data_IF_615869227730
#
_entry.id   IF_615869227730
#
_cell.length_a   1.000
_cell.length_b   1.000
_cell.length_c   1.000
_cell.angle_alpha   90.00
_cell.angle_beta   90.00
_cell.angle_gamma   90.00
#
_symmetry.space_group_name_H-M   'P 1'
#
loop_
_entity.id
_entity.type
_entity.pdbx_description
1 polymer ?
#
# COMPACT_ATOMS: atom_id res chain seq x y z
N UNK A 1 -15.04 8.49 37.50
CA UNK A 1 -13.93 8.44 37.88
C UNK A 1 -12.89 9.41 36.78
N UNK A 2 -11.78 10.06 37.05
CA UNK A 2 -11.51 10.94 36.52
C UNK A 2 -9.98 10.32 36.04
N UNK A 3 -9.80 9.75 34.93
CA UNK A 3 -8.56 9.55 33.95
C UNK A 3 -7.83 10.74 33.63
N UNK A 4 -7.18 11.23 34.89
CA UNK A 4 -6.66 12.42 34.80
C UNK A 4 -5.02 11.43 34.63
N UNK A 5 -4.57 10.58 33.90
CA UNK A 5 -3.03 10.73 33.78
C UNK A 5 -1.90 11.49 32.99
N UNK A 6 -1.37 12.42 33.30
CA UNK A 6 -0.14 13.29 32.61
C UNK A 6 0.23 12.18 31.64
N UNK A 7 -0.02 12.28 30.35
CA UNK A 7 0.35 11.51 28.89
C UNK A 7 2.00 11.58 29.13
N UNK A 8 2.83 10.03 29.48
CA UNK A 8 3.91 10.70 29.42
C UNK A 8 4.69 11.15 27.98
N UNK A 9 4.99 11.90 28.40
CA UNK A 9 6.14 12.84 27.45
C UNK A 9 6.82 11.81 26.53
N UNK A 10 6.98 12.33 25.28
CA UNK A 10 7.44 11.78 24.15
C UNK A 10 8.82 11.70 24.39
N UNK A 11 9.55 10.43 24.43
CA UNK A 11 11.75 10.99 24.23
C UNK A 11 11.95 11.62 23.13
N UNK A 12 13.31 12.27 23.13
CA UNK A 12 13.53 13.43 22.30
C UNK A 12 13.86 12.97 20.83
N UNK A 13 14.08 11.26 21.05
CA UNK A 13 14.40 10.75 20.08
C UNK A 13 12.88 10.51 18.94
N UNK A 14 11.97 10.37 19.50
CA UNK A 14 10.96 10.08 19.05
C UNK A 14 10.27 11.34 18.26
N UNK A 15 10.79 12.56 19.23
CA UNK A 15 10.38 14.04 18.78
C UNK A 15 11.05 14.41 17.70
N UNK A 16 12.20 13.95 17.52
CA UNK A 16 12.97 14.51 16.47
C UNK A 16 12.65 13.83 14.84
N UNK A 17 13.10 12.08 14.99
CA UNK A 17 12.32 11.60 14.18
C UNK A 17 10.83 12.12 13.36
N UNK A 18 9.79 12.46 14.50
CA UNK A 18 8.55 13.27 14.09
C UNK A 18 9.10 14.37 13.09
N UNK A 19 9.76 15.20 13.97
CA UNK A 19 9.57 16.60 13.48
C UNK A 19 10.68 16.37 11.60
N UNK A 20 11.44 15.62 11.80
CA UNK A 20 12.24 14.96 10.84
C UNK A 20 11.64 14.66 9.68
N UNK A 21 10.32 13.40 9.64
CA UNK A 21 9.25 12.83 8.67
C UNK A 21 8.35 14.65 8.57
N UNK A 22 7.77 14.81 9.37
CA UNK A 22 7.12 16.23 9.17
C UNK A 22 7.57 17.58 8.28
N UNK A 23 9.12 17.44 8.41
CA UNK A 23 9.83 18.60 6.99
C UNK A 23 9.74 17.79 5.77
N UNK A 24 9.89 16.28 5.70
CA UNK A 24 9.58 15.98 4.42
C UNK A 24 8.02 16.20 3.61
N UNK A 25 7.24 16.00 5.02
CA UNK A 25 5.87 16.16 4.54
C UNK A 25 5.59 17.37 4.05
N UNK A 26 6.39 18.34 4.22
CA UNK A 26 6.08 19.94 3.63
C UNK A 26 6.82 20.60 3.28
N UNK A 27 8.06 19.65 2.16
CA UNK A 27 8.88 19.73 1.09
C UNK A 27 8.27 20.23 0.62
N UNK A 28 7.53 21.22 -0.24
CA UNK A 28 6.76 21.44 -1.60
C UNK A 28 7.62 21.47 -2.60
N UNK A 29 9.09 21.71 -2.34
CA UNK A 29 10.06 21.57 -3.38
C UNK A 29 10.03 20.17 -4.72
N UNK A 30 9.43 19.22 -3.35
CA UNK A 30 9.46 17.88 -4.01
C UNK A 30 8.13 17.82 -4.84
N UNK A 31 6.97 18.50 -5.28
CA UNK A 31 5.94 18.47 -5.22
C UNK A 31 5.78 18.35 -6.86
N UNK A 32 6.73 18.79 -8.03
CA UNK A 32 6.72 18.84 -9.52
C UNK A 32 7.31 17.94 -9.75
N UNK A 33 8.66 17.00 -9.29
CA UNK A 33 9.16 16.12 -9.55
C UNK A 33 8.78 15.17 -9.39
N UNK A 34 7.96 14.79 -8.24
CA UNK A 34 6.97 13.32 -7.66
C UNK A 34 5.48 13.75 -8.33
N UNK A 35 5.25 14.44 -9.27
CA UNK A 35 3.84 14.44 -9.88
C UNK A 35 4.43 14.03 -11.49
N UNK A 36 5.34 14.60 -11.54
CA UNK A 36 6.29 13.85 -13.16
C UNK A 36 6.59 12.69 -12.80
N UNK A 37 7.33 11.89 -11.90
CA UNK A 37 7.18 10.91 -11.79
C UNK A 37 6.11 10.26 -11.65
N UNK A 38 5.05 10.44 -11.02
CA UNK A 38 3.64 9.70 -10.73
C UNK A 38 3.11 9.40 -11.86
N UNK A 39 2.85 10.46 -13.12
CA UNK A 39 2.46 10.98 -14.18
C UNK A 39 2.65 9.81 -15.19
N UNK A 40 4.39 9.49 -15.17
CA UNK A 40 4.93 8.50 -15.91
C UNK A 40 5.08 7.39 -16.09
N UNK A 41 4.66 7.04 -14.48
CA UNK A 41 4.71 5.67 -13.72
C UNK A 41 3.18 4.99 -13.95
N UNK A 42 2.07 5.84 -13.93
CA UNK A 42 0.52 5.43 -14.18
C UNK A 42 0.25 5.19 -15.64
N UNK A 43 1.11 6.04 -16.42
CA UNK A 43 1.11 5.90 -17.95
C UNK A 43 1.65 4.72 -18.65
N UNK A 44 2.84 4.04 -18.04
CA UNK A 44 3.15 3.05 -18.08
C UNK A 44 2.79 1.46 -17.49
N UNK A 45 2.48 1.72 -16.71
CA UNK A 45 2.04 -0.06 -16.18
C UNK A 45 0.18 0.13 -15.94
N UNK A 46 -0.01 1.06 -16.16
CA UNK A 46 -1.75 1.21 -16.99
C UNK A 46 -2.37 -0.43 -15.73
N UNK A 47 -3.46 -0.31 -16.51
CA UNK A 47 -4.47 -1.76 -15.97
C UNK A 47 -4.20 -3.19 -16.50
N UNK A 48 -4.55 -3.78 -16.02
CA UNK A 48 -4.67 -5.67 -16.63
C UNK A 48 -3.66 -6.46 -15.65
N UNK A 49 -3.48 -7.15 -16.17
CA UNK A 49 -2.53 -8.72 -15.56
C UNK A 49 -1.26 -8.00 -15.31
N UNK A 50 -0.12 -7.40 -15.48
CA UNK A 50 0.63 -6.99 -15.57
C UNK A 50 0.55 -6.10 -13.84
N UNK A 51 -0.19 -5.39 -14.17
CA UNK A 51 -0.79 -4.56 -12.41
C UNK A 51 -0.91 -5.30 -11.71
N UNK A 52 -2.08 -5.94 -11.75
CA UNK A 52 -2.38 -6.99 -10.84
C UNK A 52 -1.66 -8.19 -9.95
N UNK A 53 -0.34 -7.95 -10.98
CA UNK A 53 1.47 -9.16 -10.37
C UNK A 53 1.73 -7.89 -9.75
N UNK A 54 2.32 -7.13 -10.34
CA UNK A 54 2.97 -6.08 -9.67
C UNK A 54 2.39 -5.99 -8.23
N UNK A 55 1.03 -5.30 -8.27
CA UNK A 55 0.22 -5.20 -7.20
C UNK A 55 -0.06 -6.00 -5.40
N UNK A 56 -0.02 -7.27 -6.01
CA UNK A 56 -0.39 -8.55 -5.54
C UNK A 56 -1.13 -8.90 -5.41
N UNK A 57 -2.35 -9.09 -6.57
CA UNK A 57 -3.92 -8.96 -6.36
C UNK A 57 -3.62 -10.61 -6.23
N UNK A 58 -3.64 -10.99 -7.05
CA UNK A 58 -3.42 -13.05 -6.64
C UNK A 58 -2.84 -13.56 -5.22
N UNK A 59 -2.00 -13.01 -5.09
CA UNK A 59 -1.49 -13.07 -3.57
C UNK A 59 -2.57 -12.97 -2.04
N UNK A 60 -3.48 -12.15 -2.43
CA UNK A 60 -3.91 -11.60 -1.41
C UNK A 60 -3.68 -10.43 -0.98
N UNK A 61 -2.55 -9.89 -1.16
CA UNK A 61 -1.73 -8.82 -0.38
C UNK A 61 -0.76 -8.48 -0.81
N UNK A 62 -0.38 -7.20 -0.41
CA UNK A 62 0.44 -6.51 -1.47
C UNK A 62 1.96 -7.14 -1.66
N UNK A 63 2.44 -7.19 -3.03
CA UNK A 63 3.31 -7.47 -3.21
C UNK A 63 5.17 -6.86 -2.58
N UNK A 64 4.69 -5.46 -2.68
CA UNK A 64 6.04 -5.35 -2.28
C UNK A 64 6.82 -5.25 -0.92
N UNK A 65 5.74 -5.12 0.52
CA UNK A 65 6.75 -5.58 1.59
C UNK A 65 7.27 -7.25 1.80
N UNK A 66 6.58 -8.43 0.97
CA UNK A 66 7.73 -9.64 1.04
C UNK A 66 8.75 -9.47 0.46
N UNK A 67 8.75 -8.57 -1.33
CA UNK A 67 10.33 -8.42 -1.63
C UNK A 67 11.20 -7.36 -0.83
N UNK A 68 10.80 -6.60 -0.16
CA UNK A 68 11.38 -5.69 0.74
C UNK A 68 12.45 -6.95 1.16
N UNK A 69 11.96 -7.75 2.03
CA UNK A 69 12.29 -8.86 2.85
C UNK A 69 13.50 -9.33 2.89
N UNK A 70 13.90 -9.74 1.19
CA UNK A 70 14.34 -10.31 0.27
C UNK A 70 15.96 -9.19 0.20
N UNK A 71 15.60 -8.40 -0.11
CA UNK A 71 16.54 -7.14 -0.54
C UNK A 71 17.15 -7.05 1.17
N UNK A 72 16.27 -6.38 1.94
CA UNK A 72 16.86 -6.06 2.91
C UNK A 72 17.78 -7.11 3.96
N UNK A 73 17.16 -8.42 3.75
CA UNK A 73 18.14 -9.67 4.33
C UNK A 73 19.19 -9.43 3.89
N UNK A 74 19.24 -9.89 2.13
CA UNK A 74 20.28 -10.20 2.16
C UNK A 74 21.53 -8.92 1.80
N UNK A 75 21.55 -7.70 2.05
CA UNK A 75 22.43 -6.62 2.77
C UNK A 75 22.99 -6.72 3.97
N UNK A 76 21.39 -7.09 4.60
CA UNK A 76 22.49 -6.78 6.25
C UNK A 76 23.19 -8.12 6.55
N UNK A 77 23.05 -9.66 5.90
CA UNK A 77 23.42 -10.42 6.18
C UNK A 77 25.06 -10.27 5.62
N UNK A 78 24.51 -9.87 4.40
CA UNK A 78 26.11 -8.97 4.01
C UNK A 78 27.01 -8.44 4.88
N UNK A 79 26.73 -7.67 5.24
CA UNK A 79 27.17 -6.90 6.53
C UNK A 79 27.52 -7.39 7.70
N UNK A 80 26.95 -8.42 8.00
CA UNK A 80 26.85 -9.33 9.47
C UNK A 80 28.53 -10.03 9.22
N UNK A 81 28.50 -10.46 7.58
CA UNK A 81 29.07 -11.47 7.21
C UNK A 81 31.04 -10.64 7.53
N UNK A 82 30.42 -9.27 6.76
CA UNK A 82 31.60 -8.65 6.74
C UNK A 82 32.52 -8.14 8.79
N UNK A 83 32.02 -7.99 9.36
CA UNK A 83 32.09 -7.99 10.91
C UNK A 83 32.28 -9.15 11.24
N UNK A 84 31.66 -10.32 11.31
CA UNK A 84 31.68 -11.34 12.50
C UNK A 84 32.70 -12.69 11.35
N UNK A 85 32.74 -12.60 10.29
CA UNK A 85 33.48 -13.39 9.36
C UNK A 85 34.35 -12.68 8.05
N UNK A 86 35.29 -11.91 8.45
CA UNK A 86 35.65 -10.83 7.30
C UNK A 86 36.26 -11.80 6.32
N UNK A 87 36.82 -12.61 6.87
CA UNK A 87 37.69 -13.58 5.71
C UNK A 87 37.02 -15.05 5.24
N UNK A 88 36.21 -15.54 5.86
CA UNK A 88 35.62 -16.48 5.53
C UNK A 88 34.32 -16.39 5.21
N UNK A 89 33.67 -15.47 5.44
CA UNK A 89 32.79 -15.39 4.95
C UNK A 89 32.43 -14.49 3.38
N UNK A 90 33.30 -14.16 3.09
CA UNK A 90 33.80 -13.31 2.36
C UNK A 90 32.96 -13.18 0.54
N UNK A 91 33.02 -14.47 0.61
CA UNK A 91 32.35 -14.62 -0.87
C UNK A 91 30.66 -15.07 -0.76
N UNK A 92 30.21 -15.42 0.37
CA UNK A 92 28.87 -15.34 0.55
C UNK A 92 28.01 -13.94 0.94
N UNK A 93 28.73 -12.89 1.85
CA UNK A 93 29.12 -11.43 1.75
C UNK A 93 28.91 -11.02 -0.30
N UNK A 94 29.64 -11.36 -0.95
CA UNK A 94 29.65 -11.22 -2.12
C UNK A 94 28.58 -10.98 -2.50
N UNK A 95 28.07 -12.43 -2.42
CA UNK A 95 26.48 -13.22 -3.46
C UNK A 95 25.38 -12.42 -2.91
N UNK A 96 25.09 -12.65 -1.33
CA UNK A 96 24.34 -11.83 -0.81
C UNK A 96 24.01 -10.51 -1.28
N UNK A 97 25.40 -9.60 -1.59
CA UNK A 97 25.09 -8.49 -1.82
C UNK A 97 24.54 -7.92 -3.64
N UNK A 98 25.00 -9.26 -3.78
CA UNK A 98 24.57 -9.38 -5.80
C UNK A 98 23.01 -9.89 -5.70
N UNK A 99 23.07 -10.48 -4.65
CA UNK A 99 21.25 -11.17 -4.98
C UNK A 99 20.20 -9.45 -4.65
N UNK A 100 20.58 -8.97 -3.52
CA UNK A 100 20.30 -7.80 -3.28
C UNK A 100 19.91 -6.78 -4.03
N UNK A 101 20.84 -6.52 -4.72
CA UNK A 101 20.76 -5.63 -6.27
C UNK A 101 20.04 -6.14 -7.49
N UNK A 102 20.10 -7.18 -7.40
CA UNK A 102 19.42 -8.19 -8.63
C UNK A 102 17.99 -8.27 -8.14
N UNK A 103 17.34 -8.05 -6.53
CA UNK A 103 16.31 -8.46 -6.38
C UNK A 103 15.83 -6.71 -6.06
N UNK A 104 16.36 -5.76 -5.95
CA UNK A 104 16.36 -4.22 -6.32
C UNK A 104 15.01 -3.90 -7.24
N UNK A 105 15.66 -4.05 -8.20
CA UNK A 105 14.80 -3.69 -9.24
C UNK A 105 13.25 -4.05 -9.12
N UNK A 106 12.95 -5.50 -9.27
CA UNK A 106 11.34 -5.82 -9.17
C UNK A 106 10.67 -5.10 -8.19
N UNK A 107 11.77 -5.15 -6.58
CA UNK A 107 11.34 -4.54 -5.65
C UNK A 107 10.72 -3.02 -5.74
N UNK A 108 11.32 -2.62 -6.25
CA UNK A 108 11.64 -1.17 -6.70
C UNK A 108 10.14 -0.67 -7.39
N UNK A 109 9.70 -1.64 -8.72
CA UNK A 109 8.57 -1.65 -9.26
C UNK A 109 6.91 -1.80 -8.92
N UNK A 110 6.96 -2.42 -7.64
CA UNK A 110 5.89 -2.94 -6.98
C UNK A 110 5.72 -1.41 -5.99
N UNK A 111 6.59 -1.50 -5.56
CA UNK A 111 6.89 0.15 -4.54
C UNK A 111 6.53 1.18 -5.47
N UNK A 112 6.84 1.22 -6.52
CA UNK A 112 6.46 2.25 -7.21
C UNK A 112 5.64 2.66 -7.73
N UNK A 113 5.05 1.48 -8.04
CA UNK A 113 3.24 0.87 -8.43
C UNK A 113 2.03 1.46 -7.67
N UNK A 114 2.47 1.65 -6.43
CA UNK A 114 1.66 1.81 -5.46
C UNK A 114 1.49 2.83 -4.96
N UNK A 115 2.94 3.66 -4.94
CA UNK A 115 2.89 5.17 -4.46
C UNK A 115 2.32 6.15 -5.51
N UNK A 116 2.26 5.33 -6.76
CA UNK A 116 1.58 6.01 -7.80
C UNK A 116 0.52 5.84 -7.80
N UNK A 117 -0.56 4.80 -7.40
CA UNK A 117 -1.97 5.00 -6.88
C UNK A 117 -2.00 6.35 -5.76
N UNK A 118 -1.35 6.17 -5.08
CA UNK A 118 -1.36 7.10 -3.89
C UNK A 118 -1.39 8.61 -3.89
N UNK A 119 -0.02 8.95 -4.48
CA UNK A 119 0.24 10.09 -4.66
C UNK A 119 -0.83 11.51 -4.81
N UNK A 120 -1.78 11.20 -5.44
CA UNK A 120 -2.80 12.32 -6.57
C UNK A 120 -3.65 12.48 -4.79
N UNK A 121 -3.84 11.98 -4.52
CA UNK A 121 -4.85 11.87 -3.18
C UNK A 121 -4.06 12.34 -1.89
N UNK A 122 -2.54 12.82 -2.06
CA UNK A 122 -2.12 13.02 -1.14
C UNK A 122 -1.22 13.69 -1.13
N UNK A 123 -0.37 14.64 -0.70
CA UNK A 123 0.58 15.67 -1.02
C UNK A 123 2.17 14.96 -0.40
N UNK A 124 1.52 14.51 1.27
CA UNK A 124 2.69 14.24 2.42
C UNK A 124 3.02 12.86 1.68
N UNK A 125 2.34 11.93 1.16
CA UNK A 125 2.60 10.75 0.35
C UNK A 125 3.18 10.59 -1.07
N UNK A 126 3.19 11.88 -1.33
CA UNK A 126 3.74 12.28 -2.83
C UNK A 126 5.17 13.03 -2.45
N UNK A 127 5.41 13.47 -1.60
CA UNK A 127 6.70 13.93 -0.98
C UNK A 127 7.57 12.58 0.00
N UNK A 128 7.16 12.15 0.46
CA UNK A 128 7.62 11.09 0.82
C UNK A 128 7.94 10.52 0.53
N UNK A 129 6.84 9.61 -0.34
CA UNK A 129 7.62 8.39 -1.13
C UNK A 129 8.61 9.19 -2.51
N UNK A 130 8.58 10.07 -3.01
CA UNK A 130 10.02 10.55 -3.68
C UNK A 130 11.47 10.22 -2.70
N UNK A 131 11.23 11.16 -1.87
CA UNK A 131 12.54 11.01 -0.67
C UNK A 131 12.63 9.42 -0.48
N UNK A 132 11.44 8.71 -0.13
CA UNK A 132 12.09 7.45 -0.01
C UNK A 132 12.71 6.64 -1.26
N UNK A 133 11.93 6.75 -2.32
CA UNK A 133 12.56 6.44 -3.31
C UNK A 133 14.28 6.78 -3.79
N UNK A 134 14.09 8.50 -3.45
CA UNK A 134 16.06 8.85 -3.64
C UNK A 134 16.94 7.72 -2.25
N UNK A 135 15.86 7.97 -1.19
CA UNK A 135 16.71 7.41 -0.19
C UNK A 135 17.49 5.72 -0.54
N UNK A 136 16.40 5.14 -1.03
CA UNK A 136 16.57 3.83 -1.70
C UNK A 136 17.65 3.64 -2.94
N UNK A 137 17.55 4.32 -4.00
CA UNK A 137 18.34 4.87 -4.86
C UNK A 137 19.90 4.59 -4.43
N UNK A 138 19.92 6.06 -3.66
CA UNK A 138 21.08 5.99 -2.66
C UNK A 138 22.19 4.38 -2.10
N UNK A 139 21.27 3.94 -1.42
CA UNK A 139 21.65 3.06 -1.31
C UNK A 139 22.15 2.04 -2.16
N UNK A 140 21.00 1.69 -3.24
CA UNK A 140 21.47 0.91 -4.02
C UNK A 140 23.04 1.00 -4.91
N UNK A 141 23.53 2.53 -4.84
CA UNK A 141 24.63 3.10 -5.40
C UNK A 141 25.55 2.67 -4.73
N UNK A 142 25.68 2.86 -3.52
CA UNK A 142 25.95 2.13 -2.13
C UNK A 142 26.88 1.07 -2.20
N UNK A 143 25.83 0.14 -2.53
CA UNK A 143 25.55 -1.10 -2.79
C UNK A 143 26.39 -1.78 -3.88
N UNK A 144 26.02 -1.41 -4.69
CA UNK A 144 26.48 -1.25 -6.08
C UNK A 144 28.29 -0.94 -6.21
N UNK A 145 28.47 0.03 -5.40
CA UNK A 145 30.12 0.50 -5.24
C UNK A 145 30.95 -0.27 -4.34
N UNK A 146 29.62 -1.21 -3.45
CA UNK A 146 30.14 -1.74 -2.37
C UNK A 146 30.48 -3.26 -3.75
N UNK A 147 29.41 -3.92 -3.76
CA UNK A 147 30.40 -5.09 -5.23
C UNK A 147 31.58 -4.88 -5.65
N UNK A 148 31.42 -3.97 -6.08
CA UNK A 148 32.58 -3.22 -7.65
C UNK A 148 33.96 -3.29 -6.09
N UNK A 149 33.62 -2.98 -5.46
CA UNK A 149 35.22 -2.92 -4.51
C UNK A 149 35.00 -4.37 -3.63
N UNK A 150 33.94 -4.80 -3.79
CA UNK A 150 34.66 -6.53 -3.23
C UNK A 150 34.92 -7.24 -4.55
N UNK A 151 34.61 -7.25 -5.37
CA UNK A 151 35.63 -7.86 -6.83
C UNK A 151 37.00 -7.66 -7.08
N UNK A 152 37.04 -6.40 -6.66
CA UNK A 152 38.55 -5.85 -7.18
C UNK A 152 39.06 -6.01 -5.04
N UNK A 153 38.58 -6.89 -4.61
CA UNK A 153 39.58 -7.25 -3.53
C UNK A 153 39.41 -6.23 -2.83
N UNK A 154 38.99 -4.87 -2.77
CA UNK A 154 38.93 -3.82 -1.68
C UNK A 154 38.07 -3.58 -0.83
N UNK A 155 38.55 -5.04 0.37
CA UNK A 155 37.48 -4.98 1.45
C UNK A 155 37.36 -4.39 2.40
N UNK A 156 38.24 -3.19 3.09
CA UNK A 156 37.64 -2.40 4.05
C UNK A 156 36.45 -1.60 3.74
N UNK A 157 37.37 -0.70 1.75
CA UNK A 157 36.29 0.39 1.46
C UNK A 157 34.81 -0.79 1.26
N UNK A 158 34.79 -1.96 0.55
CA UNK A 158 33.71 -2.32 0.53
C UNK A 158 32.83 -2.41 1.71
N UNK A 159 33.23 -2.89 2.71
CA UNK A 159 32.61 -2.92 4.22
C UNK A 159 31.94 -1.76 4.50
N UNK A 160 33.15 -0.52 4.00
CA UNK A 160 32.95 0.67 4.76
C UNK A 160 31.61 1.32 3.98
N UNK A 161 31.43 0.94 2.49
CA UNK A 161 30.23 1.24 1.15
C UNK A 161 29.13 0.56 2.06
N UNK A 162 29.13 -0.94 2.23
CA UNK A 162 28.38 -1.75 2.40
C UNK A 162 27.49 -1.12 4.40
N UNK A 163 28.25 -0.61 4.74
CA UNK A 163 27.50 0.20 6.12
C UNK A 163 27.26 0.97 5.51
N UNK A 164 27.57 2.19 5.15
CA UNK A 164 26.76 3.13 4.52
C UNK A 164 25.37 2.85 3.71
N UNK A 165 25.44 2.10 3.07
CA UNK A 165 24.28 1.57 2.62
C UNK A 165 23.44 0.99 3.16
N UNK A 166 23.80 0.69 4.28
CA UNK A 166 22.86 -0.21 5.18
C UNK A 166 22.17 1.44 5.95
N UNK A 167 22.78 2.24 6.63
CA UNK A 167 22.26 3.12 6.82
C UNK A 167 21.38 3.95 6.14
N UNK A 168 21.88 4.22 4.82
CA UNK A 168 20.70 4.91 4.17
C UNK A 168 19.46 4.35 3.72
N UNK A 169 19.78 2.51 3.64
CA UNK A 169 18.91 1.81 3.66
C UNK A 169 17.58 1.80 4.71
N UNK A 170 18.00 1.91 6.21
CA UNK A 170 17.32 2.11 7.41
C UNK A 170 16.90 3.30 7.07
N UNK A 171 17.11 4.51 6.87
CA UNK A 171 16.34 5.77 6.91
C UNK A 171 15.17 5.48 5.60
N UNK A 172 15.35 5.13 4.23
CA UNK A 172 14.73 4.65 3.50
C UNK A 172 13.06 4.22 4.10
N UNK A 173 14.05 2.71 5.03
CA UNK A 173 13.50 1.65 5.50
C UNK A 173 11.95 2.36 6.08
N UNK A 174 12.60 3.34 7.03
CA UNK A 174 12.20 4.01 8.23
C UNK A 174 10.88 4.92 7.36
N UNK A 175 11.01 6.05 5.99
CA UNK A 175 10.02 6.45 5.40
C UNK A 175 9.12 5.57 4.77
N UNK A 176 9.65 4.40 4.58
CA UNK A 176 8.57 3.14 3.78
C UNK A 176 7.22 2.52 4.52
N UNK A 177 8.44 2.53 6.09
CA UNK A 177 6.99 2.19 7.28
C UNK A 177 6.14 3.38 7.57
N UNK A 178 6.74 4.74 7.18
CA UNK A 178 5.64 5.98 7.60
C UNK A 178 5.12 6.03 6.45
N UNK A 179 4.71 5.60 5.33
CA UNK A 179 4.20 5.68 4.06
C UNK A 179 2.97 4.57 4.30
N UNK A 180 3.39 2.97 4.72
CA UNK A 180 2.96 2.04 5.17
C UNK A 180 1.77 2.25 5.69
N UNK A 181 2.41 2.50 7.32
CA UNK A 181 1.45 2.61 8.82
C UNK A 181 0.96 3.95 9.05
N UNK A 182 1.65 4.38 8.52
CA UNK A 182 1.05 6.35 9.00
C UNK A 182 0.07 7.08 8.32
N UNK A 183 0.31 6.58 6.53
CA UNK A 183 -0.17 7.38 5.16
C UNK A 183 -1.50 6.16 4.82
N UNK A 184 -1.22 4.49 5.00
CA UNK A 184 -1.70 3.58 4.76
C UNK A 184 -1.99 3.01 3.28
N UNK A 185 -0.28 3.46 3.09
CA UNK A 185 -0.20 2.92 1.07
C UNK A 185 -0.09 1.58 1.66
N UNK A 186 -0.52 0.82 0.42
CA UNK A 186 -0.61 -0.42 0.44
C UNK A 186 -1.73 -1.37 1.68
N UNK A 187 -2.45 -0.15 2.80
CA UNK A 187 -3.31 -1.20 3.50
C UNK A 187 -4.32 -0.90 2.56
N UNK A 188 -5.27 -2.10 3.30
CA UNK A 188 -6.70 -1.86 2.50
C UNK A 188 -7.42 -1.03 3.64
N UNK A 189 -8.11 -0.50 2.90
CA UNK A 189 -9.20 0.47 3.16
C UNK A 189 -10.91 0.34 4.50
N UNK A 190 -11.05 -1.22 4.14
CA UNK A 190 -12.21 -1.23 4.74
C UNK A 190 -11.86 -2.68 6.00
N UNK A 191 -10.51 -2.89 5.93
CA UNK A 191 -10.62 -3.66 6.96
C UNK A 191 -10.76 -3.46 8.62
N UNK A 192 -10.90 -2.10 8.97
CA UNK A 192 -11.34 -1.77 10.08
C UNK A 192 -12.88 -1.28 10.29
N UNK A 193 -13.94 -1.68 9.06
CA UNK A 193 -15.18 -1.26 8.99
C UNK A 193 -15.72 -2.33 8.22
N UNK A 194 -16.20 -3.47 8.79
CA UNK A 194 -16.94 -4.92 8.04
C UNK A 194 -18.34 -4.55 7.45
N UNK A 195 -18.80 -3.59 8.10
CA UNK A 195 -20.16 -3.09 8.16
C UNK A 195 -20.72 -3.56 9.59
N UNK A 196 -21.99 -2.83 9.63
CA UNK A 196 -22.76 -3.16 10.24
C UNK A 196 -23.42 -4.52 11.12
N UNK A 197 -23.26 -4.88 12.16
CA UNK A 197 -22.92 -6.33 13.17
C UNK A 197 -24.82 -6.71 12.74
N UNK A 198 -25.61 -5.97 13.65
CA UNK A 198 -26.93 -6.08 13.48
C UNK A 198 -27.48 -5.70 11.87
N UNK A 199 -28.72 -5.91 11.77
CA UNK A 199 -29.52 -5.33 10.64
C UNK A 199 -29.93 -3.77 10.73
N UNK A 200 -29.51 -3.31 9.78
CA UNK A 200 -29.67 -1.92 10.21
C UNK A 200 -30.58 -1.17 8.83
N UNK A 201 -31.40 -0.26 8.87
CA UNK A 201 -31.70 0.06 7.61
C UNK A 201 -31.26 1.72 7.28
N UNK A 202 -31.29 1.19 5.92
CA UNK A 202 -30.38 1.88 4.83
C UNK A 202 -31.15 2.54 3.67
N UNK A 203 -32.49 2.23 3.43
CA UNK A 203 -32.85 2.93 2.07
C UNK A 203 -34.65 2.36 2.04
N UNK A 204 -35.80 2.89 1.67
CA UNK A 204 -36.73 3.06 1.34
C UNK A 204 -36.56 1.90 -0.45
N UNK A 205 -37.20 0.94 -0.28
CA UNK A 205 -36.70 -0.07 -1.40
C UNK A 205 -37.37 0.10 -2.75
N UNK A 206 -38.30 1.03 -2.43
CA UNK A 206 -38.68 1.80 -3.63
C UNK A 206 -37.83 3.04 -4.83
N UNK A 207 -36.86 3.49 -3.51
CA UNK A 207 -35.87 4.57 -4.17
C UNK A 207 -34.75 3.64 -4.90
N UNK A 208 -34.28 2.50 -4.70
CA UNK A 208 -33.16 1.45 -5.18
C UNK A 208 -33.90 1.07 -7.14
N UNK A 209 -33.44 1.75 -7.71
CA UNK A 209 -33.99 1.76 -8.86
C UNK A 209 -33.11 0.64 -9.68
N UNK A 210 -33.50 -0.45 -10.53
CA UNK A 210 -32.93 -1.49 -10.99
C UNK A 210 -31.85 -1.17 -12.11
N UNK A 211 -31.13 -1.74 -11.64
CA UNK A 211 -29.65 -1.80 -12.37
C UNK A 211 -28.90 -0.34 -12.64
N UNK A 212 -29.22 0.02 -11.41
CA UNK A 212 -28.21 1.58 -10.99
C UNK A 212 -27.71 1.22 -9.56
N UNK A 213 -26.09 1.56 -9.33
CA UNK A 213 -25.42 1.72 -8.48
C UNK A 213 -26.10 2.71 -7.88
N UNK A 214 -26.17 2.71 -6.14
CA UNK A 214 -26.80 3.69 -5.00
C UNK A 214 -25.73 3.97 -3.87
N UNK A 215 -24.74 4.71 -3.71
CA UNK A 215 -24.08 4.46 -2.25
C UNK A 215 -25.42 5.47 -1.07
N UNK A 216 -25.08 4.78 -0.07
CA UNK A 216 -25.82 5.07 1.14
C UNK A 216 -25.12 4.79 2.63
N UNK A 217 -26.01 4.56 3.56
CA UNK A 217 -25.23 4.92 4.97
C UNK A 217 -25.85 3.57 5.54
N UNK A 218 -25.12 3.04 6.65
CA UNK A 218 -25.49 1.81 7.76
C UNK A 218 -25.11 2.35 8.63
N UNK A 219 -25.51 3.19 9.77
CA UNK A 219 -24.96 3.34 10.78
C UNK A 219 -23.65 3.73 10.66
N UNK A 220 -23.35 4.74 9.43
CA UNK A 220 -22.32 5.69 9.22
C UNK A 220 -21.26 4.27 8.86
N UNK A 221 -21.38 2.97 8.39
CA UNK A 221 -20.66 2.62 7.32
C UNK A 221 -20.95 2.87 5.69
N UNK A 222 -20.41 3.28 4.71
CA UNK A 222 -20.68 3.23 3.48
C UNK A 222 -21.02 2.15 3.22
N UNK A 223 -22.32 2.27 2.25
CA UNK A 223 -23.03 0.73 1.97
C UNK A 223 -23.03 1.25 0.06
N UNK A 224 -22.72 0.24 -0.36
CA UNK A 224 -23.16 -0.01 -2.17
C UNK A 224 -24.27 -0.82 -2.00
N UNK A 225 -25.22 -0.33 -2.84
CA UNK A 225 -26.80 -0.88 -3.14
C UNK A 225 -26.68 -1.34 -4.65
N UNK A 226 -27.10 -2.37 -5.09
CA UNK A 226 -27.66 -2.61 -6.28
C UNK A 226 -29.19 -3.73 -6.21
N UNK A 227 -29.91 -3.05 -7.11
CA UNK A 227 -30.85 -4.24 -7.44
C UNK A 227 -30.71 -4.74 -8.90
N UNK A 228 -30.81 -6.15 -9.12
CA UNK A 228 -30.50 -6.70 -9.98
C UNK A 228 -31.03 -7.76 -10.10
N UNK A 229 -31.81 -8.05 -11.31
CA UNK A 229 -32.79 -9.32 -11.43
C UNK A 229 -33.93 -9.40 -10.25
N UNK A 230 -34.57 -8.13 -9.36
CA UNK A 230 -35.15 -8.22 -8.84
C UNK A 230 -34.59 -8.29 -7.26
N UNK A 231 -33.59 -8.71 -6.99
CA UNK A 231 -32.75 -8.84 -6.40
C UNK A 231 -32.08 -7.68 -5.52
N UNK A 232 -31.84 -7.24 -4.23
CA UNK A 232 -30.71 -6.37 -3.17
C UNK A 232 -29.68 -7.02 -3.26
N UNK A 233 -28.78 -6.87 -3.62
CA UNK A 233 -27.57 -6.97 -3.29
C UNK A 233 -26.21 -5.40 -2.65
N UNK A 234 -25.38 -5.93 -1.94
CA UNK A 234 -24.78 -4.89 -1.14
C UNK A 234 -23.20 -5.41 -0.79
N UNK A 235 -22.50 -4.35 -1.11
CA UNK A 235 -21.06 -4.48 -0.38
C UNK A 235 -20.40 -3.19 0.02
N UNK A 236 -19.58 -3.18 0.97
CA UNK A 236 -18.86 -1.89 1.30
C UNK A 236 -18.61 -0.98 -0.05
N UNK A 237 -18.95 0.36 0.42
CA UNK A 237 -19.13 1.17 -1.06
C UNK A 237 -17.39 1.32 -1.01
N UNK A 238 -16.61 1.67 0.25
CA UNK A 238 -15.22 2.13 -0.28
C UNK A 238 -14.45 1.21 -0.87
N UNK A 239 -14.04 1.11 -2.14
CA UNK A 239 -13.08 0.06 -2.48
C UNK A 239 -11.71 0.12 -1.58
N UNK A 240 -11.52 -1.43 -1.33
CA UNK A 240 -10.32 -2.03 -0.53
C UNK A 240 -9.00 -1.19 -0.76
N UNK A 241 -9.20 -0.57 -1.87
CA UNK A 241 -7.44 -0.53 -2.95
C UNK A 241 -6.95 1.05 -2.31
N UNK A 242 -7.65 2.06 -2.48
CA UNK A 242 -7.71 3.43 -1.93
C UNK A 242 -8.85 4.16 -1.34
N UNK A 243 -9.78 3.44 -0.76
CA UNK A 243 -10.97 4.01 -0.50
C UNK A 243 -11.95 5.06 -0.89
N UNK A 244 -12.02 4.83 -2.48
CA UNK A 244 -13.38 5.79 -3.46
C UNK A 244 -14.43 5.11 -3.47
N UNK A 245 -14.97 5.72 -3.68
CA UNK A 245 -16.73 5.05 -3.51
C UNK A 245 -17.14 4.63 -4.94
N UNK A 246 -17.42 3.40 -4.80
CA UNK A 246 -17.63 1.88 -5.90
C UNK A 246 -18.80 2.87 -6.53
N UNK A 247 -20.01 3.16 -5.40
CA UNK A 247 -20.68 3.96 -6.14
C UNK A 247 -21.02 5.26 -7.35
N UNK A 248 -19.67 5.60 -7.61
CA UNK A 248 -19.22 6.50 -8.36
C UNK A 248 -18.35 5.98 -9.60
N UNK A 249 -18.29 4.67 -9.75
CA UNK A 249 -17.93 3.77 -10.86
C UNK A 249 -18.72 3.22 -11.62
N UNK A 250 -18.74 2.23 -12.72
CA UNK A 250 -19.24 2.09 -13.99
C UNK A 250 -19.68 0.80 -13.43
N UNK A 251 -20.91 0.28 -13.55
CA UNK A 251 -21.51 -1.04 -13.70
C UNK A 251 -21.39 -1.77 -14.88
N UNK A 252 -21.35 -3.11 -15.02
CA UNK A 252 -21.37 -4.27 -16.03
C UNK A 252 -22.10 -5.43 -15.03
N UNK A 253 -23.06 -5.29 -15.40
CA UNK A 253 -24.34 -6.60 -14.47
C UNK A 253 -23.83 -6.91 -13.09
N UNK A 254 -23.52 -7.36 -12.95
CA UNK A 254 -23.34 -7.15 -11.03
C UNK A 254 -21.93 -6.61 -10.66
N UNK A 255 -20.99 -6.89 -11.63
CA UNK A 255 -19.56 -6.03 -11.66
C UNK A 255 -19.60 -4.64 -11.47
N UNK A 256 -18.79 -4.48 -10.57
CA UNK A 256 -19.00 -2.78 -10.33
C UNK A 256 -16.74 -2.20 -10.55
N UNK A 257 -16.84 -1.41 -11.42
CA UNK A 257 -15.55 -1.22 -11.70
C UNK A 257 -15.32 -0.02 -11.03
N UNK A 258 -14.11 0.48 -10.24
CA UNK A 258 -13.80 1.46 -9.25
C UNK A 258 -13.07 2.21 -10.06
N UNK A 259 -13.86 3.83 -10.23
CA UNK A 259 -13.54 4.81 -11.08
C UNK A 259 -12.42 5.68 -11.05
N UNK A 260 -11.13 5.39 -9.84
CA UNK A 260 -10.27 5.82 -9.23
C UNK A 260 -8.93 5.08 -9.92
N UNK A 261 -9.13 3.57 -9.76
CA UNK A 261 -7.93 2.53 -10.44
C UNK A 261 -8.26 1.40 -11.21
N UNK A 262 -9.72 1.46 -11.03
CA UNK A 262 -9.75 -0.36 -11.94
C UNK A 262 -10.48 -0.99 -11.41
N UNK A 263 -10.17 -1.70 -10.05
CA UNK A 263 -10.46 -2.61 -9.60
C UNK A 263 -11.74 -2.82 -9.57
N UNK A 264 -12.21 -3.89 -9.84
CA UNK A 264 -13.32 -4.81 -10.31
C UNK A 264 -13.79 -6.10 -9.00
N UNK A 265 -14.83 -5.54 -8.81
CA UNK A 265 -15.36 -6.20 -7.68
C UNK A 265 -17.24 -6.98 -8.19
N UNK A 266 -17.18 -8.28 -7.96
CA UNK A 266 -18.99 -8.72 -7.53
C UNK A 266 -19.60 -7.78 -6.99
N UNK A 267 -20.44 -7.40 -6.82
CA UNK A 267 -21.54 -6.67 -5.93
C UNK A 267 -22.47 -8.19 -5.37
N UNK A 268 -22.43 -8.88 -5.79
CA UNK A 268 -23.48 -10.55 -5.55
C UNK A 268 -22.45 -10.78 -3.54
N UNK A 269 -21.28 -10.85 -3.74
CA UNK A 269 -20.58 -11.37 -2.95
C UNK A 269 -19.30 -10.92 -2.24
N UNK A 270 -19.09 -9.58 -2.98
CA UNK A 270 -17.46 -8.64 -2.68
C UNK A 270 -16.20 -9.15 -3.56
N UNK A 271 -16.91 -10.42 -4.53
CA UNK A 271 -15.26 -10.84 -4.89
C UNK A 271 -14.13 -10.00 -5.89
N UNK A 272 -13.11 -10.00 -5.64
CA UNK A 272 -12.18 -9.49 -6.42
C UNK A 272 -12.31 -10.02 -7.60
N UNK A 273 -12.06 -9.27 -8.82
CA UNK A 273 -12.21 -10.02 -9.99
C UNK A 273 -11.16 -9.45 -10.71
N UNK A 274 -10.50 -8.19 -10.54
CA UNK A 274 -8.82 -7.77 -11.25
C UNK A 274 -8.94 -6.53 -10.44
N UNK A 275 -7.37 -6.19 -10.36
CA UNK A 275 -6.53 -5.02 -9.20
C UNK A 275 -7.13 -4.04 -9.89
N UNK A 276 -6.20 -2.92 -9.07
CA UNK A 276 -5.06 -3.03 -8.58
C UNK A 276 -5.58 -3.70 -6.51
N UNK A 277 -6.50 -3.81 -6.32
CA UNK A 277 -7.15 -4.46 -5.23
C UNK A 277 -6.19 -5.27 -4.54
N UNK A 278 -5.85 -5.56 -3.37
CA UNK A 278 -5.41 -7.24 -2.76
C UNK A 278 -6.64 -8.04 -2.03
N UNK A 279 -7.83 -7.66 -1.91
CA UNK A 279 -8.16 -8.39 -1.11
C UNK A 279 -9.65 -8.21 -1.36
N UNK A 280 -10.83 -9.14 -1.30
CA UNK A 280 -12.74 -8.83 -1.63
C UNK A 280 -12.83 -7.89 -1.06
N UNK A 281 -14.13 -7.29 -1.41
CA UNK A 281 -14.98 -6.09 -0.93
C UNK A 281 -15.82 -6.92 0.27
N UNK A 282 -15.68 -6.55 1.45
CA UNK A 282 -16.65 -6.76 2.83
C UNK A 282 -18.63 -6.83 2.32
N UNK A 283 -18.84 -8.29 1.95
CA UNK A 283 -20.12 -8.33 1.65
C UNK A 283 -21.00 -8.05 2.52
N UNK A 284 -22.35 -7.71 1.93
CA UNK A 284 -23.87 -7.17 3.01
C UNK A 284 -24.44 -8.30 3.00
N UNK A 285 -25.28 -8.83 3.55
CA UNK A 285 -26.23 -9.08 3.57
C UNK A 285 -27.57 -8.49 3.63
N UNK A 286 -28.41 -8.61 2.75
CA UNK A 286 -29.73 -8.05 2.82
C UNK A 286 -30.87 -8.05 2.88
N UNK A 287 -31.56 -7.75 3.40
CA UNK A 287 -33.37 -8.22 3.64
C UNK A 287 -34.19 -6.87 3.13
N UNK A 288 -35.73 -7.14 2.75
CA UNK A 288 -36.57 -6.11 2.47
C UNK A 288 -37.92 -6.35 3.40
N UNK A 289 -37.54 -5.30 4.41
CA UNK A 289 -38.83 -5.39 5.59
C UNK A 289 -39.43 -3.88 5.71
N UNK A 290 -40.71 -4.07 5.64
CA UNK A 290 -42.00 -3.18 6.04
C UNK A 290 -41.78 -1.98 4.75
N UNK A 291 -41.13 -2.32 3.53
CA UNK A 291 -41.12 -1.59 2.74
C UNK A 291 -39.07 -0.58 2.54
N UNK A 292 -38.03 -1.29 3.22
CA UNK A 292 -36.93 -0.70 3.53
C UNK A 292 -36.10 -1.70 3.61
N UNK A 293 -34.95 -1.58 2.75
CA UNK A 293 -33.84 -2.49 2.28
C UNK A 293 -33.03 -2.23 4.06
N UNK A 294 -32.47 -2.96 4.52
CA UNK A 294 -32.00 -3.76 5.72
C UNK A 294 -30.66 -4.21 5.40
N UNK A 295 -29.78 -4.11 6.26
CA UNK A 295 -28.08 -4.59 5.62
C UNK A 295 -27.39 -5.15 6.45
N UNK A 296 -26.68 -6.42 6.91
CA UNK A 296 -25.93 -6.37 8.17
C UNK A 296 -24.75 -6.85 7.39
N UNK A 297 -23.40 -7.27 8.28
CA UNK A 297 -22.10 -7.78 7.28
C UNK A 297 -22.28 -9.26 7.36
N UNK A 298 -21.80 -10.02 6.51
CA UNK A 298 -21.81 -11.09 6.14
C UNK A 298 -20.94 -11.83 7.04
N UNK A 299 -21.04 -12.80 7.67
CA UNK A 299 -20.17 -13.87 8.70
C UNK A 299 -19.10 -14.06 8.32
#
# INVERSE_FOLDING_TARGET
>A
MKIGGDMPKQSTATALARRLTEAVERAGVLDTPAALAGARVRRLIGRGRLKDLISGTGLGHPAHPPMTSLVIGSFLSALLLDVLAPRSGSAAANRLTAVGIVAFAPTAITGISDWADTELSDEAVRRVGLAHASANSGALLLYVASLVNRLRGRRLRAASLGLGGALTLGLGGYLGGHLAYARGVGVNQTVFDPGPAGWTPVLDSAELVEDRLLGAHADGTPVLLLRHGGRVLAIHDRCGHRGCLLSKGDLDGTVVTCSCHGSRFDISDGTLLSGPATGDQPALECREVGGRIEVRAAP
#
